data_IF_758433495104
#
_entry.id   IF_758433495104
#
_cell.length_a   1.000
_cell.length_b   1.000
_cell.length_c   1.000
_cell.angle_alpha   90.00
_cell.angle_beta   90.00
_cell.angle_gamma   90.00
#
_symmetry.space_group_name_H-M   'P 1'
#
loop_
_entity.id
_entity.type
_entity.pdbx_description
1 polymer ?
#
# COMPACT_ATOMS: atom_id res chain seq x y z
N UNK A 1 -37.98 31.89 18.36
CA UNK A 1 -36.69 30.74 18.63
C UNK A 1 -35.71 30.81 18.07
N UNK A 2 -34.66 31.40 18.99
CA UNK A 2 -33.35 31.55 18.81
C UNK A 2 -32.78 30.12 18.56
N UNK A 3 -32.44 29.83 17.14
CA UNK A 3 -31.22 28.22 17.46
C UNK A 3 -29.71 28.73 18.05
N UNK A 4 -29.99 28.24 19.50
CA UNK A 4 -28.61 28.04 19.76
C UNK A 4 -27.79 27.11 19.25
N UNK A 5 -27.12 27.13 18.75
CA UNK A 5 -26.12 26.55 17.73
C UNK A 5 -24.81 26.11 19.15
N UNK A 6 -25.13 25.00 19.43
CA UNK A 6 -24.10 24.74 20.61
C UNK A 6 -22.65 25.03 20.30
N UNK A 7 -21.64 25.78 20.80
CA UNK A 7 -20.29 25.88 20.28
C UNK A 7 -19.42 24.81 20.29
N UNK A 8 -20.07 23.63 20.56
CA UNK A 8 -19.03 22.27 20.47
C UNK A 8 -19.41 21.89 18.82
N UNK A 9 -20.66 22.19 18.83
CA UNK A 9 -20.92 21.20 17.60
C UNK A 9 -20.45 21.37 16.34
N UNK A 10 -19.98 22.54 15.80
CA UNK A 10 -18.58 22.58 14.74
C UNK A 10 -17.23 21.86 15.11
N UNK A 11 -16.75 22.15 16.00
CA UNK A 11 -15.81 21.44 16.41
C UNK A 11 -15.56 20.01 16.64
N UNK A 12 -16.56 19.29 16.91
CA UNK A 12 -16.81 18.18 17.21
C UNK A 12 -16.83 17.58 15.31
N UNK A 13 -17.82 18.35 14.52
CA UNK A 13 -17.95 18.34 12.89
C UNK A 13 -16.91 18.24 12.49
N UNK A 14 -15.57 19.13 12.52
CA UNK A 14 -14.23 19.47 11.99
C UNK A 14 -13.67 18.02 12.19
N UNK A 15 -13.64 17.77 13.41
CA UNK A 15 -12.79 16.53 13.85
C UNK A 15 -13.48 15.64 13.60
N UNK A 16 -14.84 15.02 12.99
CA UNK A 16 -15.21 13.71 12.98
C UNK A 16 -15.05 14.00 11.29
N UNK A 17 -14.96 15.12 10.18
CA UNK A 17 -14.72 15.28 9.27
C UNK A 17 -12.65 14.72 8.99
N UNK A 18 -12.34 15.42 9.97
CA UNK A 18 -10.75 14.88 9.54
C UNK A 18 -10.32 13.74 9.70
N UNK A 19 -11.26 12.77 11.07
CA UNK A 19 -11.09 11.51 11.13
C UNK A 19 -11.36 10.66 10.09
N UNK A 20 -12.79 10.86 9.59
CA UNK A 20 -13.12 9.99 8.22
C UNK A 20 -12.11 10.35 7.19
N UNK A 21 -11.59 11.59 6.36
CA UNK A 21 -10.56 11.78 5.82
C UNK A 21 -9.05 10.95 6.13
N UNK A 22 -8.45 11.05 6.92
CA UNK A 22 -7.40 9.88 7.68
C UNK A 22 -7.85 8.91 7.27
N UNK A 23 -8.78 8.29 8.27
CA UNK A 23 -9.12 7.06 7.85
C UNK A 23 -9.39 6.19 6.12
N UNK A 24 -10.24 7.38 5.55
CA UNK A 24 -10.47 7.22 3.87
C UNK A 24 -8.63 6.70 3.12
N UNK A 25 -7.54 7.94 3.64
CA UNK A 25 -6.30 8.00 3.19
C UNK A 25 -5.44 6.25 3.50
N UNK A 26 -6.02 6.33 5.03
CA UNK A 26 -5.39 4.92 5.81
C UNK A 26 -5.55 3.42 4.54
N UNK A 27 -7.15 3.26 4.42
CA UNK A 27 -7.59 2.70 3.88
C UNK A 27 -7.46 2.29 2.37
N UNK A 28 -6.84 3.35 1.95
CA UNK A 28 -6.45 3.50 0.46
C UNK A 28 -5.06 3.38 0.35
N UNK A 29 -4.08 3.01 1.43
CA UNK A 29 -2.85 2.54 1.90
C UNK A 29 -3.05 1.00 1.68
N UNK A 30 -3.66 0.75 2.76
CA UNK A 30 -3.65 -0.43 2.96
C UNK A 30 -4.43 -1.52 1.60
N UNK A 31 -5.58 -0.64 1.02
CA UNK A 31 -5.36 -1.10 0.12
C UNK A 31 -4.70 -1.67 -1.50
N UNK A 32 -3.56 -0.97 -1.30
CA UNK A 32 -2.61 -0.64 -2.40
C UNK A 32 -1.34 -2.05 -1.64
N UNK A 33 -1.08 -1.96 -0.75
CA UNK A 33 -0.68 -3.18 -0.18
C UNK A 33 -1.56 -4.32 -0.17
N UNK A 34 -2.23 -4.60 0.23
CA UNK A 34 -2.52 -5.64 0.08
C UNK A 34 -2.85 -6.26 -1.48
N UNK A 35 -2.66 -5.50 -2.42
CA UNK A 35 -2.85 -5.48 -4.18
C UNK A 35 -1.20 -6.32 -4.48
N UNK A 36 -0.17 -5.30 -3.83
CA UNK A 36 1.25 -5.81 -3.59
C UNK A 36 1.62 -7.03 -3.01
N UNK A 37 0.90 -7.51 -1.93
CA UNK A 37 0.74 -9.03 -0.95
C UNK A 37 0.26 -10.09 -2.17
N UNK A 38 -1.05 -9.71 -3.21
CA UNK A 38 -1.37 -10.60 -4.01
C UNK A 38 -0.53 -10.86 -4.82
N UNK A 39 0.25 -9.82 -5.40
CA UNK A 39 0.81 -9.71 -7.01
C UNK A 39 2.05 -10.68 -6.47
N UNK A 40 2.89 -10.54 -5.07
CA UNK A 40 4.19 -11.17 -4.89
C UNK A 40 3.94 -12.35 -4.34
N UNK A 41 2.67 -12.90 -4.01
CA UNK A 41 2.58 -13.82 -3.94
C UNK A 41 1.96 -15.08 -5.12
N UNK A 42 1.43 -13.82 -5.73
CA UNK A 42 1.82 -14.82 -7.49
C UNK A 42 3.03 -14.63 -8.16
N UNK A 43 4.46 -13.98 -8.02
CA UNK A 43 5.33 -13.90 -8.24
C UNK A 43 6.01 -15.22 -7.77
N UNK A 44 6.14 -15.64 -6.49
CA UNK A 44 6.36 -16.28 -5.70
C UNK A 44 6.48 -17.84 -6.43
N UNK A 45 4.61 -17.78 -6.73
CA UNK A 45 4.54 -19.35 -7.09
C UNK A 45 4.76 -19.76 -8.50
N UNK A 46 5.41 -18.34 -9.52
CA UNK A 46 5.41 -18.62 -10.62
C UNK A 46 7.46 -18.63 -10.70
N UNK A 47 8.33 -18.12 -9.66
CA UNK A 47 9.45 -18.49 -9.36
C UNK A 47 9.81 -19.98 -8.41
N UNK A 48 8.67 -20.31 -7.80
CA UNK A 48 8.98 -22.14 -7.88
C UNK A 48 8.69 -22.99 -8.69
N UNK A 49 7.63 -22.84 -9.43
CA UNK A 49 7.25 -23.45 -10.57
C UNK A 49 8.77 -23.68 -11.63
N UNK A 50 9.32 -22.20 -12.36
CA UNK A 50 10.30 -22.30 -12.35
C UNK A 50 11.37 -23.17 -11.86
N UNK A 51 11.68 -23.43 -10.72
CA UNK A 51 12.57 -23.98 -9.90
C UNK A 51 12.54 -25.81 -9.86
N UNK A 52 11.24 -25.89 -9.92
CA UNK A 52 10.91 -27.12 -10.02
C UNK A 52 10.25 -28.08 -11.21
N UNK A 53 10.26 -27.42 -12.17
CA UNK A 53 9.75 -27.65 -13.36
C UNK A 53 10.61 -27.47 -14.42
N UNK A 54 12.39 -27.71 -14.67
CA UNK A 54 13.25 -27.32 -15.33
C UNK A 54 12.60 -28.29 -16.89
N UNK A 55 11.86 -29.04 -17.23
CA UNK A 55 11.42 -29.61 -18.37
C UNK A 55 10.05 -29.34 -19.34
N UNK A 56 9.37 -28.88 -18.21
CA UNK A 56 8.23 -28.95 -19.21
C UNK A 56 7.75 -27.19 -18.70
N UNK A 57 7.31 -26.52 -19.72
CA UNK A 57 6.78 -24.90 -19.57
C UNK A 57 7.14 -24.04 -18.47
N UNK A 58 8.08 -23.89 -18.64
CA UNK A 58 8.92 -22.62 -17.64
C UNK A 58 7.71 -21.21 -17.99
N UNK A 59 7.26 -20.46 -17.34
CA UNK A 59 6.68 -19.43 -17.73
C UNK A 59 7.90 -18.51 -17.78
N UNK A 60 8.16 -17.70 -19.16
CA UNK A 60 8.47 -16.92 -19.76
C UNK A 60 8.80 -15.68 -18.96
N UNK A 61 10.49 -15.41 -19.07
CA UNK A 61 11.29 -14.53 -17.51
C UNK A 61 10.22 -13.21 -17.97
N UNK A 62 10.04 -13.14 -18.59
CA UNK A 62 9.21 -11.56 -19.75
C UNK A 62 8.10 -11.45 -18.76
N UNK A 63 7.25 -12.33 -18.86
CA UNK A 63 5.95 -12.53 -17.88
C UNK A 63 6.33 -12.76 -16.21
N UNK A 64 6.82 -13.36 -15.92
CA UNK A 64 7.38 -12.41 -14.24
C UNK A 64 8.17 -11.35 -14.33
N UNK A 65 8.89 -10.93 -14.85
CA UNK A 65 9.22 -9.53 -14.76
C UNK A 65 8.18 -8.43 -15.34
N UNK A 66 7.23 -8.94 -15.96
CA UNK A 66 5.92 -7.81 -16.43
C UNK A 66 5.51 -8.18 -14.74
N UNK A 67 5.00 -9.02 -14.05
CA UNK A 67 4.93 -9.20 -12.48
C UNK A 67 5.39 -8.37 -11.75
N UNK A 68 6.78 -8.57 -11.63
CA UNK A 68 7.75 -7.74 -10.88
C UNK A 68 7.37 -6.02 -11.13
N UNK A 69 7.19 -5.88 -12.20
CA UNK A 69 7.39 -4.36 -12.85
C UNK A 69 5.82 -3.72 -12.20
N UNK A 70 4.70 -4.95 -12.22
CA UNK A 70 3.58 -4.26 -11.21
C UNK A 70 3.23 -4.44 -10.28
N UNK A 71 4.04 -5.29 -9.48
CA UNK A 71 4.30 -5.23 -7.67
C UNK A 71 4.94 -4.04 -7.97
N UNK A 72 6.14 -3.80 -8.21
CA UNK A 72 6.79 -2.74 -7.86
C UNK A 72 5.79 -1.07 -8.40
N UNK A 73 5.17 -0.98 -9.01
CA UNK A 73 4.15 0.08 -8.92
C UNK A 73 3.46 0.20 -7.59
N UNK A 74 2.75 -1.02 -7.49
CA UNK A 74 1.96 -1.14 -6.72
C UNK A 74 2.27 -0.83 -4.91
N UNK A 75 4.05 -1.30 -4.97
CA UNK A 75 4.42 -0.67 -3.81
C UNK A 75 4.84 1.25 -4.04
N UNK A 76 5.20 1.47 -5.09
CA UNK A 76 5.66 2.96 -5.71
C UNK A 76 4.42 3.55 -5.05
N UNK A 77 2.99 3.45 -5.64
CA UNK A 77 1.92 3.65 -5.33
C UNK A 77 1.25 4.15 -3.28
N UNK A 78 1.64 2.53 -2.98
CA UNK A 78 1.82 2.70 -1.81
C UNK A 78 2.64 3.75 -0.54
N UNK A 79 3.85 3.85 -1.15
CA UNK A 79 5.02 4.60 -0.47
C UNK A 79 4.13 6.11 -0.87
N UNK A 80 3.64 6.61 -1.74
CA UNK A 80 3.47 7.52 -2.03
C UNK A 80 2.11 8.33 -1.37
N UNK A 81 1.19 6.91 -1.18
CA UNK A 81 0.02 7.51 -0.84
C UNK A 81 0.34 7.43 0.76
N UNK A 82 1.25 6.75 1.55
CA UNK A 82 1.52 6.64 2.88
C UNK A 82 2.37 8.04 3.15
N UNK A 83 2.83 8.83 2.18
CA UNK A 83 3.44 9.64 2.28
C UNK A 83 2.38 11.24 3.01
N UNK A 84 0.98 10.59 1.40
CA UNK A 84 0.35 11.83 1.57
C UNK A 84 -0.32 11.72 3.05
N UNK A 85 -0.38 10.96 3.41
CA UNK A 85 -1.43 10.45 4.96
C UNK A 85 0.05 10.77 5.94
N UNK A 86 0.73 10.66 5.71
CA UNK A 86 1.57 11.79 6.85
C UNK A 86 1.37 13.25 6.97
N UNK A 87 1.75 13.38 5.14
CA UNK A 87 1.38 15.08 5.81
C UNK A 87 0.50 15.36 5.79
N UNK A 88 -0.96 14.88 5.58
CA UNK A 88 -2.26 14.95 6.05
C UNK A 88 -2.67 14.50 7.85
N UNK A 89 -1.37 13.89 8.66
CA UNK A 89 -1.55 13.61 9.84
C UNK A 89 -0.84 14.67 10.19
N UNK A 90 0.08 15.51 9.76
CA UNK A 90 1.02 16.69 9.94
C UNK A 90 -0.34 18.04 10.17
N UNK A 91 -0.91 18.13 9.29
CA UNK A 91 -1.99 19.12 8.92
C UNK A 91 -2.96 18.99 10.03
N UNK A 92 -3.10 18.09 10.42
CA UNK A 92 -3.96 17.93 11.74
C UNK A 92 -3.43 17.60 13.44
N UNK A 93 -2.41 18.09 13.21
CA UNK A 93 -1.86 18.49 14.34
C UNK A 93 -1.15 17.14 14.80
N UNK A 94 -0.79 16.01 14.22
CA UNK A 94 0.26 14.48 14.61
C UNK A 94 1.30 15.04 14.36
N UNK A 95 2.66 15.02 15.04
CA UNK A 95 3.87 15.29 15.76
C UNK A 95 5.08 14.00 15.52
N UNK A 96 4.01 12.61 15.59
CA UNK A 96 4.97 11.24 15.96
C UNK A 96 4.30 10.41 14.66
N UNK A 97 5.28 9.82 14.19
CA UNK A 97 4.80 8.86 13.22
C UNK A 97 5.35 7.36 13.48
N UNK A 98 5.74 7.03 14.73
CA UNK A 98 6.42 5.99 15.08
C UNK A 98 5.60 4.20 14.73
N UNK A 99 4.47 4.57 14.54
CA UNK A 99 3.83 3.30 14.70
C UNK A 99 3.15 3.49 13.00
N UNK A 100 3.14 4.01 12.05
CA UNK A 100 2.75 4.15 11.04
C UNK A 100 3.06 2.94 10.23
N UNK A 101 4.62 2.67 9.94
CA UNK A 101 5.10 1.56 9.61
C UNK A 101 4.64 0.42 9.93
N UNK A 102 3.93 0.50 11.05
CA UNK A 102 3.61 -1.04 11.84
C UNK A 102 2.09 -1.13 11.39
N UNK A 103 0.81 0.28 11.08
CA UNK A 103 0.20 -0.34 10.50
C UNK A 103 0.24 -0.56 9.20
N UNK A 104 0.96 0.11 8.05
CA UNK A 104 1.13 0.03 7.00
C UNK A 104 2.50 -0.83 6.77
N UNK A 105 2.69 -1.93 6.59
CA UNK A 105 3.93 -2.57 6.01
C UNK A 105 3.87 -2.84 4.62
N UNK A 106 4.40 -1.99 3.82
CA UNK A 106 4.81 -1.76 2.50
C UNK A 106 5.85 -2.89 2.12
N UNK A 107 5.60 -3.41 2.00
CA UNK A 107 7.09 -4.37 1.14
C UNK A 107 8.07 -4.10 0.60
N UNK A 108 9.29 -4.40 0.17
CA UNK A 108 10.46 -4.28 0.01
C UNK A 108 10.20 -4.22 -2.15
N UNK A 109 10.86 -3.43 -2.91
CA UNK A 109 10.89 -3.56 -4.26
C UNK A 109 11.53 -5.04 -4.56
N UNK A 110 11.36 -5.19 -5.58
CA UNK A 110 11.90 -6.44 -5.89
C UNK A 110 12.93 -5.98 -7.83
N UNK A 111 14.01 -6.66 -7.54
CA UNK A 111 14.86 -6.40 -8.56
C UNK A 111 14.26 -7.82 -9.87
N UNK A 112 14.38 -7.67 -11.58
CA UNK A 112 14.07 -7.90 -12.28
C UNK A 112 14.96 -9.25 -12.31
N UNK A 113 14.48 -10.40 -13.14
CA UNK A 113 15.27 -11.75 -12.90
C UNK A 113 15.81 -11.88 -14.70
N UNK A 114 17.10 -12.04 -14.58
CA UNK A 114 17.25 -12.19 -16.04
C UNK A 114 17.06 -13.80 -16.58
N UNK A 115 17.24 -15.14 -15.29
CA UNK A 115 17.10 -16.13 -15.95
C UNK A 115 15.97 -17.00 -14.95
N UNK A 116 15.39 -17.79 -15.78
CA UNK A 116 14.63 -18.50 -13.87
C UNK A 116 15.57 -19.47 -13.70
N UNK A 117 16.68 -19.65 -13.89
CA UNK A 117 17.48 -20.18 -12.85
C UNK A 117 17.79 -19.58 -11.85
N UNK A 118 17.71 -20.02 -10.56
CA UNK A 118 18.19 -19.17 -9.55
C UNK A 118 19.40 -19.59 -8.94
#
# INVERSE_FOLDING_TARGET
MGIFREPGSQEIDIVKEMAESLGSQGSKVEDLVDKANIILGEIEQLLENCRNHPGERRPPVDFINKRIREFNAFVDKAEDALRWLLIQREACGFRTHKNVNTFYPIPAKKKLIKTCDA
#
